data_IF_724746660658
#
_entry.id   IF_724746660658
#
_cell.length_a   1.000
_cell.length_b   1.000
_cell.length_c   1.000
_cell.angle_alpha   90.00
_cell.angle_beta   90.00
_cell.angle_gamma   90.00
#
_symmetry.space_group_name_H-M   'P 1'
#
loop_
_entity.id
_entity.type
_entity.pdbx_description
1 polymer ?
#
# COMPACT_ATOMS: atom_id res chain seq x y z
N UNK A 1 24.07 1.68 -8.00
CA UNK A 1 23.63 1.65 -6.37
C UNK A 1 25.27 1.41 -5.50
N UNK A 2 24.70 2.02 -4.29
CA UNK A 2 25.59 1.77 -3.00
C UNK A 2 24.76 1.02 -2.39
N UNK A 3 26.02 0.04 -2.03
CA UNK A 3 25.33 -0.91 -0.78
C UNK A 3 25.17 -0.15 0.39
N UNK A 4 23.87 0.41 1.29
CA UNK A 4 23.76 0.54 2.65
C UNK A 4 23.08 -0.08 3.09
N UNK A 5 23.26 -1.53 2.87
CA UNK A 5 22.34 -2.72 4.08
C UNK A 5 23.33 -2.73 5.04
N UNK A 6 24.62 -2.55 5.47
CA UNK A 6 25.33 -2.66 6.60
C UNK A 6 24.72 -1.34 7.65
N UNK A 7 24.49 -0.40 7.40
CA UNK A 7 24.58 0.81 7.58
C UNK A 7 22.83 0.62 7.92
N UNK A 8 21.96 0.06 7.16
CA UNK A 8 20.97 -0.20 7.64
C UNK A 8 20.10 -0.94 8.47
N UNK A 9 21.21 -1.87 8.31
CA UNK A 9 21.13 -3.16 10.05
C UNK A 9 21.53 -2.60 11.02
N UNK A 10 22.68 -1.40 10.91
CA UNK A 10 23.06 -0.87 12.30
C UNK A 10 22.47 -0.10 12.95
N UNK A 11 21.51 0.67 11.94
CA UNK A 11 20.44 2.13 12.33
C UNK A 11 18.94 1.05 13.22
N UNK A 12 19.08 -0.12 12.25
CA UNK A 12 17.73 -1.17 13.01
C UNK A 12 18.47 -1.43 13.85
N UNK A 13 19.06 -1.58 14.91
CA UNK A 13 19.66 -1.97 15.93
C UNK A 13 20.35 -0.88 17.20
N UNK A 14 20.07 0.48 16.35
CA UNK A 14 20.36 1.86 17.23
C UNK A 14 21.82 1.73 17.28
N UNK A 15 22.37 1.44 16.20
CA UNK A 15 24.17 1.35 16.15
C UNK A 15 24.32 2.97 16.25
N UNK A 16 25.47 3.47 16.41
CA UNK A 16 26.01 4.76 15.79
C UNK A 16 26.75 3.85 14.60
N UNK A 17 26.17 4.54 13.30
CA UNK A 17 26.91 4.66 12.22
C UNK A 17 27.76 5.98 11.40
N UNK A 18 27.46 6.95 12.14
CA UNK A 18 28.13 8.07 11.94
C UNK A 18 29.42 7.85 11.17
N UNK A 19 30.26 7.10 11.57
CA UNK A 19 31.95 6.63 10.86
C UNK A 19 31.15 6.14 9.25
N UNK A 20 30.56 4.90 9.53
CA UNK A 20 30.53 4.27 8.19
C UNK A 20 29.47 5.11 6.87
N UNK A 21 28.59 5.97 7.57
CA UNK A 21 28.04 6.95 6.59
C UNK A 21 29.08 7.97 6.17
N UNK A 22 29.91 8.39 7.28
CA UNK A 22 31.18 9.25 6.63
C UNK A 22 32.12 8.72 5.38
N UNK A 23 32.24 7.26 5.59
CA UNK A 23 33.08 6.82 4.49
C UNK A 23 32.31 6.54 3.20
N UNK A 24 30.76 6.80 3.12
CA UNK A 24 30.15 6.60 1.85
C UNK A 24 29.82 7.63 1.41
N UNK A 25 29.93 9.02 2.23
CA UNK A 25 29.21 10.35 2.01
C UNK A 25 29.72 11.13 0.65
N UNK A 26 30.79 10.87 0.07
CA UNK A 26 31.11 11.54 -1.23
C UNK A 26 30.41 10.41 -2.54
N UNK A 27 30.37 9.19 -2.40
CA UNK A 27 29.39 8.50 -3.11
C UNK A 27 27.89 9.00 -3.12
N UNK A 28 27.22 8.92 -1.98
CA UNK A 28 25.75 9.71 -1.83
C UNK A 28 25.68 10.96 -2.06
N UNK A 29 26.85 12.19 -1.94
CA UNK A 29 26.98 13.47 -2.70
C UNK A 29 26.47 13.07 -4.64
N UNK A 30 27.52 12.47 -4.72
CA UNK A 30 27.38 12.01 -6.25
C UNK A 30 26.25 11.85 -6.94
N UNK A 31 25.58 10.42 -6.13
CA UNK A 31 24.16 10.38 -6.09
C UNK A 31 23.08 11.11 -5.94
N UNK A 32 23.18 12.34 -5.10
CA UNK A 32 22.30 13.08 -5.07
C UNK A 32 22.45 14.18 -6.39
N UNK A 33 23.76 14.34 -6.73
CA UNK A 33 24.00 15.66 -7.34
C UNK A 33 23.50 14.86 -9.02
N UNK A 34 23.80 12.95 -9.34
CA UNK A 34 23.55 12.70 -10.65
C UNK A 34 22.07 12.79 -10.88
N UNK A 35 21.59 12.59 -9.61
CA UNK A 35 19.80 12.35 -9.86
C UNK A 35 19.26 14.11 -10.03
N UNK A 36 19.87 14.68 -9.39
CA UNK A 36 19.10 16.51 -10.06
C UNK A 36 19.25 16.33 -11.36
N UNK A 37 20.19 15.86 -12.06
CA UNK A 37 20.70 16.36 -13.22
C UNK A 37 19.55 15.29 -14.05
N UNK A 38 19.50 13.68 -13.85
CA UNK A 38 19.10 12.81 -14.59
C UNK A 38 17.72 12.92 -14.29
N UNK A 39 16.75 13.23 -15.40
CA UNK A 39 15.13 12.84 -15.17
C UNK A 39 14.43 11.78 -15.66
N UNK A 40 15.15 10.89 -15.80
CA UNK A 40 14.67 9.38 -16.64
C UNK A 40 15.08 8.16 -15.56
N UNK A 41 15.77 8.29 -14.52
CA UNK A 41 15.59 7.09 -13.33
C UNK A 41 14.45 6.66 -13.44
N UNK A 42 14.40 5.49 -13.93
CA UNK A 42 13.10 5.05 -13.53
C UNK A 42 12.31 4.59 -12.22
N UNK A 43 11.25 5.73 -12.29
CA UNK A 43 10.52 5.85 -11.60
C UNK A 43 10.15 4.84 -10.26
N UNK A 44 9.70 3.81 -10.62
CA UNK A 44 9.64 2.30 -9.58
C UNK A 44 10.74 1.85 -9.29
N UNK A 45 12.18 2.53 -9.22
CA UNK A 45 13.35 1.80 -9.16
C UNK A 45 13.57 2.06 -7.89
N UNK A 46 13.54 1.50 -6.56
CA UNK A 46 13.65 1.90 -5.18
C UNK A 46 15.20 1.85 -4.72
N UNK A 47 15.11 3.16 -3.99
CA UNK A 47 16.74 3.70 -4.22
C UNK A 47 16.78 3.46 -2.57
N UNK A 48 17.69 2.46 -1.78
CA UNK A 48 17.93 2.33 -0.43
C UNK A 48 18.61 3.05 -0.04
N UNK A 49 19.34 3.69 -0.91
CA UNK A 49 19.97 5.64 -0.48
C UNK A 49 18.97 6.56 0.34
N UNK A 50 17.79 6.38 -0.28
CA UNK A 50 16.90 7.57 0.66
C UNK A 50 16.20 7.00 2.17
N UNK A 51 16.86 5.81 2.23
CA UNK A 51 16.10 5.29 3.78
C UNK A 51 17.56 6.34 4.90
N UNK A 52 18.38 6.80 4.25
CA UNK A 52 19.69 7.48 4.88
C UNK A 52 19.29 8.93 4.99
N UNK A 53 18.16 9.34 5.01
CA UNK A 53 17.54 10.74 5.24
C UNK A 53 18.39 11.99 6.76
N UNK A 54 18.30 10.68 7.43
CA UNK A 54 18.60 11.11 8.78
C UNK A 54 19.90 11.09 9.24
N UNK A 55 20.53 10.74 8.33
CA UNK A 55 21.96 9.67 8.88
C UNK A 55 23.85 11.03 7.82
N UNK A 56 22.59 10.46 6.79
CA UNK A 56 23.67 11.00 5.68
C UNK A 56 23.06 12.72 5.27
N UNK A 57 23.71 13.77 5.52
CA UNK A 57 24.11 14.97 4.84
C UNK A 57 23.25 15.63 3.83
N UNK A 58 24.30 14.82 2.90
CA UNK A 58 23.85 14.71 1.38
C UNK A 58 22.35 14.68 1.06
N UNK A 59 22.19 13.37 1.59
CA UNK A 59 20.23 12.92 1.37
C UNK A 59 19.56 13.32 1.71
N UNK A 60 20.00 14.45 2.86
CA UNK A 60 19.43 14.93 4.05
C UNK A 60 18.73 16.49 2.47
N UNK A 61 19.94 17.14 2.69
CA UNK A 61 20.20 18.23 1.96
C UNK A 61 19.26 18.02 0.40
N UNK A 62 19.31 16.72 -0.80
CA UNK A 62 18.62 16.27 -1.68
C UNK A 62 17.03 16.29 -1.24
N UNK A 63 16.65 15.55 -0.05
CA UNK A 63 15.43 15.60 0.11
C UNK A 63 14.61 17.02 0.38
N UNK A 64 15.25 17.86 1.12
CA UNK A 64 14.94 19.22 1.97
C UNK A 64 14.82 19.74 0.36
N UNK A 65 15.38 19.89 -0.71
CA UNK A 65 15.13 20.71 -1.92
C UNK A 65 14.28 20.58 -3.46
N UNK A 66 14.44 19.19 -2.96
CA UNK A 66 13.60 18.51 -4.57
C UNK A 66 12.69 18.83 -4.64
N UNK A 67 11.54 18.84 -3.44
CA UNK A 67 10.35 19.07 -3.55
C UNK A 67 9.73 20.03 -4.32
N UNK A 68 10.69 21.83 -4.34
CA UNK A 68 10.56 22.84 -5.38
C UNK A 68 10.81 22.75 -6.66
N UNK A 69 11.86 21.28 -7.01
CA UNK A 69 12.08 21.41 -8.04
C UNK A 69 11.05 20.30 -8.85
N UNK A 70 10.07 19.61 -8.76
CA UNK A 70 9.37 19.19 -9.27
C UNK A 70 8.08 19.96 -9.85
N UNK A 71 8.01 20.21 -11.30
CA UNK A 71 7.18 20.77 -11.80
C UNK A 71 5.81 19.84 -12.07
N UNK A 72 6.15 18.42 -12.29
CA UNK A 72 5.08 17.37 -12.86
C UNK A 72 4.29 17.04 -11.09
N UNK A 73 3.04 16.98 -11.19
CA UNK A 73 2.98 16.36 -9.96
C UNK A 73 3.23 15.01 -9.64
N UNK A 74 3.28 14.02 -10.96
CA UNK A 74 3.52 12.76 -11.21
C UNK A 74 5.35 12.49 -10.35
N UNK A 75 6.04 13.42 -10.30
CA UNK A 75 7.37 13.24 -10.25
C UNK A 75 6.97 13.08 -8.78
N UNK A 76 6.46 14.57 -7.98
CA UNK A 76 5.84 14.15 -6.77
C UNK A 76 5.54 13.30 -5.76
N UNK A 77 4.48 12.87 -6.80
CA UNK A 77 3.99 11.26 -5.58
C UNK A 77 4.86 10.29 -5.96
N UNK A 78 5.58 10.47 -6.96
CA UNK A 78 6.67 8.92 -7.50
C UNK A 78 7.94 9.27 -6.37
N UNK A 79 8.09 9.89 -6.07
CA UNK A 79 9.12 10.59 -5.43
C UNK A 79 8.79 9.97 -3.61
N UNK A 80 7.95 10.45 -3.06
CA UNK A 80 7.02 10.19 -2.28
C UNK A 80 7.24 8.68 -2.13
N UNK A 81 6.51 7.66 -2.86
CA UNK A 81 6.15 6.72 -2.73
C UNK A 81 7.46 6.13 -2.70
N UNK A 82 8.82 6.25 -3.44
CA UNK A 82 10.50 6.08 -3.21
C UNK A 82 10.86 5.94 -2.08
N UNK A 83 10.62 7.04 -1.47
CA UNK A 83 11.17 7.48 0.14
C UNK A 83 10.38 6.74 0.90
N UNK A 84 9.12 6.60 1.09
CA UNK A 84 8.05 5.87 2.01
C UNK A 84 8.88 4.66 1.96
N UNK A 85 8.53 3.73 0.90
CA UNK A 85 9.09 2.28 1.08
C UNK A 85 10.18 2.07 0.97
N UNK A 86 11.55 3.05 0.85
CA UNK A 86 12.68 2.69 1.22
C UNK A 86 13.20 2.98 2.23
N UNK A 87 12.07 3.54 3.42
CA UNK A 87 12.41 3.93 4.62
C UNK A 87 11.66 2.40 5.21
N UNK A 88 10.52 2.26 4.95
CA UNK A 88 10.16 0.91 5.20
C UNK A 88 11.25 -0.63 5.18
N UNK A 89 11.73 -0.81 3.70
CA UNK A 89 12.61 -1.51 3.39
C UNK A 89 13.67 -1.73 4.06
N UNK A 90 14.11 -0.73 4.01
CA UNK A 90 15.60 -0.66 4.68
C UNK A 90 15.34 -0.12 6.31
N UNK A 91 14.81 0.29 6.87
CA UNK A 91 14.88 0.64 8.62
C UNK A 91 13.60 0.16 9.22
N UNK A 92 12.84 -0.44 8.33
CA UNK A 92 10.82 -1.24 9.10
C UNK A 92 10.73 0.16 9.46
N UNK A 93 10.77 1.55 9.50
CA UNK A 93 10.19 2.74 9.30
C UNK A 93 8.62 2.86 8.63
N UNK A 94 7.51 2.70 9.13
CA UNK A 94 6.02 2.91 8.88
C UNK A 94 6.04 4.26 8.02
N UNK A 95 5.26 3.82 7.03
CA UNK A 95 4.98 5.03 5.89
C UNK A 95 4.31 6.01 7.08
N UNK A 96 3.62 6.31 7.76
CA UNK A 96 3.37 7.51 8.48
C UNK A 96 4.07 7.68 9.03
N UNK A 97 5.58 7.86 9.84
CA UNK A 97 6.37 8.48 10.33
C UNK A 97 7.47 8.65 9.31
N UNK A 98 7.39 8.08 7.48
CA UNK A 98 8.32 8.74 6.84
C UNK A 98 7.38 9.84 6.31
N UNK A 99 6.28 9.80 6.21
CA UNK A 99 5.35 10.90 5.32
C UNK A 99 5.34 12.19 6.33
N UNK A 100 5.59 12.28 7.66
CA UNK A 100 6.25 13.23 8.82
C UNK A 100 7.25 14.01 8.59
N UNK A 101 7.97 13.55 8.19
CA UNK A 101 9.39 13.74 7.21
C UNK A 101 8.58 14.51 6.11
N UNK A 102 8.47 13.72 5.12
CA UNK A 102 8.22 14.70 3.38
C UNK A 102 7.75 16.06 3.94
N UNK A 103 6.42 15.89 4.92
CA UNK A 103 5.72 17.25 5.05
C UNK A 103 6.86 18.64 5.43
N UNK A 104 7.95 18.02 6.55
CA UNK A 104 8.81 19.35 6.78
C UNK A 104 9.50 19.27 5.19
N UNK A 105 9.74 18.60 4.27
CA UNK A 105 10.65 18.70 3.17
C UNK A 105 9.54 19.37 2.00
N UNK A 106 8.30 19.81 2.33
CA UNK A 106 7.16 20.48 1.77
C UNK A 106 5.99 19.82 0.96
N UNK A 107 6.05 18.55 1.11
CA UNK A 107 4.78 17.53 0.93
C UNK A 107 3.56 18.30 1.35
N UNK A 108 2.60 18.30 0.59
CA UNK A 108 1.11 18.61 1.64
C UNK A 108 0.06 17.34 1.78
N UNK A 109 -0.67 18.07 2.30
CA UNK A 109 -2.13 16.38 2.64
C UNK A 109 -2.63 16.49 0.89
N UNK A 110 -2.45 17.59 0.31
CA UNK A 110 -3.25 17.19 -1.45
C UNK A 110 -2.07 16.25 -2.36
N UNK A 111 -0.58 16.13 -2.07
CA UNK A 111 0.01 16.01 -2.75
C UNK A 111 -0.16 14.36 -2.00
N UNK A 112 -0.58 13.81 -0.88
CA UNK A 112 -0.40 12.79 -0.72
C UNK A 112 -1.00 11.45 -0.77
N UNK A 113 -3.02 12.41 -0.70
CA UNK A 113 -4.05 11.99 -1.23
C UNK A 113 -3.94 11.61 -2.58
N UNK A 114 -3.37 12.60 -3.39
CA UNK A 114 -3.32 12.22 -5.07
C UNK A 114 -2.42 11.42 -5.41
N UNK A 115 -1.24 10.94 -4.26
CA UNK A 115 -0.11 10.16 -4.37
C UNK A 115 -0.90 8.62 -4.37
N UNK A 116 -1.43 9.15 -3.23
CA UNK A 116 -2.39 7.64 -2.61
C UNK A 116 -3.55 6.90 -4.14
N UNK A 117 -4.01 8.10 -4.23
CA UNK A 117 -4.79 7.52 -5.37
C UNK A 117 -3.92 6.89 -6.95
N UNK A 118 -2.94 7.61 -7.32
CA UNK A 118 -1.94 7.88 -7.98
C UNK A 118 -1.63 5.82 -8.21
N UNK A 119 -1.38 5.82 -6.94
CA UNK A 119 -0.78 4.42 -6.45
C UNK A 119 -1.83 3.31 -6.67
N UNK A 120 -3.05 3.89 -6.23
CA UNK A 120 -4.14 2.46 -6.13
C UNK A 120 -4.19 2.11 -7.47
N UNK A 121 -4.90 2.91 -8.75
CA UNK A 121 -4.85 3.28 -9.98
C UNK A 121 -3.75 2.73 -11.17
N UNK A 122 -2.72 3.59 -10.93
CA UNK A 122 -1.38 2.68 -11.42
C UNK A 122 -1.22 1.58 -11.32
N UNK A 123 -0.40 1.09 -12.53
CA UNK A 123 0.53 -0.10 -12.23
C UNK A 123 2.05 0.40 -11.41
N UNK A 124 1.65 -0.05 -10.37
CA UNK A 124 3.52 0.03 -9.45
C UNK A 124 3.57 -1.22 -8.71
N UNK A 125 4.80 -1.08 -8.25
CA UNK A 125 5.67 -2.40 -7.17
C UNK A 125 5.24 -1.19 -6.04
N UNK A 126 5.19 -0.17 -6.20
CA UNK A 126 5.36 0.63 -4.65
C UNK A 126 4.23 0.76 -4.11
N UNK A 127 3.69 0.90 -2.79
CA UNK A 127 2.81 0.98 -1.90
C UNK A 127 2.88 2.49 -1.15
N UNK A 128 1.28 2.67 -0.70
CA UNK A 128 1.07 3.54 0.12
C UNK A 128 0.24 3.14 1.15
N UNK A 129 0.57 3.54 2.30
CA UNK A 129 -0.36 3.02 3.50
C UNK A 129 -1.70 3.52 3.73
N UNK A 130 -3.27 3.13 3.27
CA UNK A 130 -4.12 3.57 3.85
C UNK A 130 -4.31 4.41 4.69
N UNK A 131 -3.44 4.72 5.91
CA UNK A 131 -3.60 5.30 6.95
C UNK A 131 -2.87 6.40 6.64
N UNK A 132 -1.93 6.86 5.30
CA UNK A 132 -1.02 7.78 5.45
C UNK A 132 -1.91 8.91 4.62
N UNK A 133 -2.91 8.17 3.69
CA UNK A 133 -3.91 8.67 2.41
C UNK A 133 -5.07 9.02 3.82
N UNK A 134 -5.77 8.28 4.94
CA UNK A 134 -6.62 9.28 5.85
C UNK A 134 -6.06 10.42 6.80
N UNK A 135 -4.88 9.94 7.64
CA UNK A 135 -4.53 11.26 7.78
C UNK A 135 -3.98 12.48 6.99
N UNK A 136 -3.86 13.01 5.95
CA UNK A 136 -4.13 13.46 4.67
C UNK A 136 -5.17 13.99 4.42
N UNK A 137 -6.08 12.91 4.20
CA UNK A 137 -7.59 13.66 4.60
C UNK A 137 -8.08 14.19 5.78
N UNK A 138 -7.91 13.86 6.22
CA UNK A 138 -7.98 14.60 8.24
C UNK A 138 -7.86 15.77 8.17
N UNK A 139 -6.72 15.92 7.52
CA UNK A 139 -5.64 17.33 7.49
C UNK A 139 -6.64 18.35 6.52
N UNK A 140 -6.84 18.18 5.59
CA UNK A 140 -7.24 19.18 4.34
C UNK A 140 -8.47 18.24 3.72
N UNK A 141 -9.91 17.94 4.98
CA UNK A 141 -11.01 17.38 4.57
C UNK A 141 -11.80 18.30 3.11
N UNK A 142 -11.79 19.59 2.97
CA UNK A 142 -12.01 19.94 2.13
C UNK A 142 -11.24 19.62 0.56
N UNK A 143 -10.08 19.06 0.19
CA UNK A 143 -9.32 18.67 -0.71
C UNK A 143 -9.88 17.06 -0.91
N UNK A 144 -10.04 16.39 0.28
CA UNK A 144 -10.77 15.35 0.22
C UNK A 144 -12.29 15.04 -0.16
N UNK A 145 -13.35 16.14 0.15
CA UNK A 145 -14.45 16.29 -0.52
C UNK A 145 -14.63 16.84 -1.89
N UNK A 146 -13.32 17.88 -2.30
CA UNK A 146 -13.44 18.01 -4.02
C UNK A 146 -12.79 16.92 -4.69
N UNK A 147 -11.69 16.00 -4.15
CA UNK A 147 -11.64 14.30 -4.71
C UNK A 147 -12.77 13.64 -5.10
N UNK A 148 -13.41 13.51 -3.98
CA UNK A 148 -15.04 12.62 -3.75
C UNK A 148 -15.96 13.20 -5.01
N UNK A 149 -16.05 14.73 -4.85
CA UNK A 149 -16.90 15.30 -6.06
C UNK A 149 -16.42 14.86 -7.38
N UNK A 150 -14.93 14.78 -7.23
CA UNK A 150 -14.63 14.67 -8.63
C UNK A 150 -14.05 15.82 -9.53
N UNK A 151 -13.80 16.81 -8.42
CA UNK A 151 -13.12 18.02 -9.09
C UNK A 151 -11.87 18.18 -8.89
N UNK A 152 -11.06 19.63 -10.04
CA UNK A 152 -9.42 19.21 -9.71
C UNK A 152 -8.57 18.19 -10.19
N UNK A 153 -9.12 16.89 -10.80
CA UNK A 153 -8.47 15.82 -11.18
C UNK A 153 -7.62 16.44 -12.24
N UNK A 154 -7.77 17.41 -13.08
CA UNK A 154 -7.21 17.86 -14.73
C UNK A 154 -5.68 18.36 -13.50
N UNK A 155 -5.94 18.87 -12.08
CA UNK A 155 -4.90 20.10 -11.54
C UNK A 155 -4.34 18.86 -11.06
N UNK A 156 -4.80 17.57 -10.17
CA UNK A 156 -4.13 16.63 -9.52
C UNK A 156 -3.65 15.30 -10.28
N UNK A 157 -3.86 15.48 -11.31
CA UNK A 157 -3.38 13.98 -12.71
C UNK A 157 -3.62 14.43 -14.22
N UNK A 158 -2.80 15.55 -14.06
CA UNK A 158 -2.81 16.28 -15.61
C UNK A 158 -2.27 15.54 -16.55
N UNK A 159 -1.77 14.42 -16.00
CA UNK A 159 -1.14 13.41 -17.23
C UNK A 159 -1.89 12.06 -17.91
N UNK A 160 -3.30 12.34 -17.18
CA UNK A 160 -4.21 11.47 -17.98
C UNK A 160 -5.38 12.26 -18.35
N UNK A 161 -6.04 11.72 -19.58
CA UNK A 161 -7.18 12.15 -20.19
C UNK A 161 -8.11 11.74 -19.13
N UNK A 162 -9.32 12.45 -19.55
CA UNK A 162 -10.43 13.23 -18.45
C UNK A 162 -11.40 11.56 -18.48
N UNK A 163 -11.00 11.09 -19.53
CA UNK A 163 -11.93 9.80 -19.42
C UNK A 163 -11.15 8.50 -18.49
N UNK A 164 -10.05 9.06 -18.26
CA UNK A 164 -9.63 7.70 -17.00
C UNK A 164 -9.66 8.71 -15.74
N UNK A 165 -9.79 9.06 -15.09
CA UNK A 165 -9.96 9.99 -14.08
C UNK A 165 -11.43 9.52 -13.45
N UNK A 166 -12.31 8.54 -13.99
CA UNK A 166 -13.63 7.85 -13.48
C UNK A 166 -13.50 7.03 -12.49
N UNK A 167 -12.25 6.59 -12.55
CA UNK A 167 -11.38 5.33 -12.09
C UNK A 167 -10.75 5.67 -10.82
N UNK A 168 -10.13 6.90 -10.50
CA UNK A 168 -9.81 7.38 -9.65
C UNK A 168 -10.45 7.81 -8.44
N UNK A 169 -11.65 8.50 -9.06
CA UNK A 169 -12.51 8.79 -7.94
C UNK A 169 -13.42 8.15 -7.70
N UNK A 170 -13.45 6.92 -8.19
CA UNK A 170 -13.95 5.26 -7.70
C UNK A 170 -13.52 4.82 -6.40
N UNK A 171 -11.96 5.08 -6.38
CA UNK A 171 -10.86 4.28 -5.75
C UNK A 171 -11.25 5.34 -4.59
N UNK A 172 -11.33 6.48 -4.70
CA UNK A 172 -11.33 7.79 -3.68
C UNK A 172 -12.64 7.55 -2.94
N UNK A 173 -13.58 6.98 -3.80
CA UNK A 173 -14.95 6.89 -3.36
C UNK A 173 -14.88 5.50 -1.93
N UNK A 174 -14.38 4.02 -2.35
CA UNK A 174 -13.86 3.22 -2.04
C UNK A 174 -13.29 3.62 -0.71
N UNK A 175 -12.55 4.57 -0.59
CA UNK A 175 -11.19 5.12 0.56
C UNK A 175 -12.29 5.68 1.35
N UNK A 176 -12.79 6.64 1.35
CA UNK A 176 -13.70 7.42 1.93
C UNK A 176 -14.63 6.38 2.32
N UNK A 177 -15.56 6.14 2.40
CA UNK A 177 -16.62 5.70 2.33
C UNK A 177 -16.43 3.59 3.42
N UNK A 178 -15.13 3.09 2.40
CA UNK A 178 -15.45 1.83 3.10
C UNK A 178 -13.95 1.67 3.76
N UNK A 179 -13.00 2.34 3.56
CA UNK A 179 -11.73 2.49 4.57
C UNK A 179 -12.22 3.50 5.97
N UNK A 180 -12.00 4.81 5.29
CA UNK A 180 -12.00 6.06 7.02
C UNK A 180 -13.50 5.48 7.39
N UNK A 181 -14.71 5.30 6.86
CA UNK A 181 -16.39 4.80 7.23
C UNK A 181 -16.84 6.23 7.12
N UNK A 182 -16.33 7.16 6.13
CA UNK A 182 -17.31 8.57 6.49
C UNK A 182 -18.62 8.26 6.12
N UNK A 183 -19.73 8.85 7.53
CA UNK A 183 -21.03 8.66 7.75
C UNK A 183 -21.92 9.61 6.81
N UNK A 184 -21.67 10.60 6.44
CA UNK A 184 -22.52 11.34 5.80
C UNK A 184 -22.58 10.82 4.22
N UNK A 185 -23.62 10.22 3.91
CA UNK A 185 -24.16 9.53 2.75
C UNK A 185 -24.86 10.54 1.66
N UNK A 186 -24.96 11.90 2.01
CA UNK A 186 -25.82 12.68 0.84
C UNK A 186 -24.95 12.98 -0.34
N UNK A 187 -23.62 12.23 -1.03
CA UNK A 187 -22.94 11.88 -1.79
C UNK A 187 -23.57 11.01 -3.04
N UNK A 188 -23.41 10.01 -1.91
CA UNK A 188 -23.94 8.73 -2.46
C UNK A 188 -25.39 8.57 -2.61
N UNK A 189 -26.45 9.51 -2.18
CA UNK A 189 -27.78 9.60 -2.48
C UNK A 189 -27.92 10.43 -3.38
N UNK A 190 -27.54 11.65 -3.83
CA UNK A 190 -27.64 12.48 -4.63
C UNK A 190 -27.98 12.09 -5.86
N UNK A 191 -28.63 12.47 -6.87
CA UNK A 191 -28.45 12.10 -8.41
C UNK A 191 -27.30 12.88 -8.91
N UNK A 192 -26.70 11.71 -9.59
CA UNK A 192 -25.25 12.36 -10.67
C UNK A 192 -25.58 12.65 -12.11
N UNK A 193 -24.91 13.83 -12.53
CA UNK A 193 -25.24 13.69 -14.44
C UNK A 193 -24.90 12.44 -14.92
N UNK A 194 -23.39 11.55 -14.47
CA UNK A 194 -22.79 10.21 -15.10
C UNK A 194 -23.86 9.05 -14.63
N UNK A 195 -24.36 8.40 -15.11
CA UNK A 195 -25.10 7.07 -15.17
C UNK A 195 -24.16 6.21 -14.39
N UNK A 196 -22.71 6.23 -14.60
CA UNK A 196 -22.11 5.26 -13.90
C UNK A 196 -21.77 5.33 -12.70
N UNK A 197 -21.60 6.97 -12.77
CA UNK A 197 -21.37 7.06 -11.15
C UNK A 197 -22.80 6.87 -10.55
N UNK A 198 -23.77 6.92 -10.77
CA UNK A 198 -24.97 6.70 -9.78
C UNK A 198 -25.06 5.46 -9.87
N UNK A 199 -24.80 4.39 -10.79
CA UNK A 199 -24.82 3.00 -10.67
C UNK A 199 -23.77 2.48 -9.58
N UNK A 200 -22.41 3.14 -9.57
CA UNK A 200 -20.78 2.74 -8.59
C UNK A 200 -21.80 3.66 -7.16
N UNK A 201 -22.04 4.56 -7.18
CA UNK A 201 -22.68 5.12 -5.50
C UNK A 201 -23.93 3.80 -5.11
N UNK A 202 -24.79 3.29 -5.88
CA UNK A 202 -25.64 2.47 -5.40
C UNK A 202 -25.09 1.24 -5.19
N UNK A 203 -23.78 0.82 -5.67
CA UNK A 203 -23.67 -0.25 -5.42
C UNK A 203 -22.19 -0.12 -3.95
N UNK A 204 -21.98 1.09 -3.74
CA UNK A 204 -21.20 1.70 -2.27
C UNK A 204 -22.44 1.35 -0.92
N UNK A 205 -23.97 2.08 -1.43
CA UNK A 205 -24.66 2.09 -0.64
C UNK A 205 -24.93 0.60 -0.72
N UNK A 206 -25.27 -0.28 -1.14
CA UNK A 206 -25.93 -2.35 -0.91
C UNK A 206 -24.20 -2.25 -0.12
N UNK A 207 -23.26 -2.00 0.07
CA UNK A 207 -22.21 -2.82 0.68
C UNK A 207 -21.97 -2.39 1.60
N UNK A 208 -21.98 -1.07 1.73
CA UNK A 208 -22.26 -0.06 3.69
C UNK A 208 -23.32 -0.65 4.02
N UNK A 209 -24.65 -1.19 3.24
CA UNK A 209 -26.31 -1.47 4.50
C UNK A 209 -25.58 -3.29 4.72
N UNK A 210 -24.81 -3.71 3.78
CA UNK A 210 -23.79 -4.92 4.64
C UNK A 210 -23.36 -4.70 6.52
N UNK A 211 -24.60 -5.51 7.38
CA UNK A 211 -24.04 -4.92 8.33
C UNK A 211 -22.76 -6.49 8.78
N UNK A 212 -21.67 -6.58 9.16
CA UNK A 212 -20.97 -7.10 9.65
C UNK A 212 -21.32 -7.61 10.79
N UNK A 213 -22.22 -8.96 11.18
CA UNK A 213 -22.22 -9.72 12.64
C UNK A 213 -20.83 -9.50 12.97
N UNK A 214 -20.86 -8.77 14.32
CA UNK A 214 -19.79 -8.11 15.35
C UNK A 214 -19.08 -9.50 15.47
N UNK A 215 -17.89 -9.87 15.47
CA UNK A 215 -17.08 -11.04 15.89
C UNK A 215 -17.13 -11.13 17.37
N UNK A 216 -17.41 -10.15 17.96
CA UNK A 216 -16.95 -10.25 19.55
C UNK A 216 -17.75 -11.33 20.38
N UNK A 217 -18.68 -12.14 19.87
CA UNK A 217 -19.12 -13.69 20.73
C UNK A 217 -19.04 -14.85 19.89
N UNK A 218 -17.90 -14.61 18.88
CA UNK A 218 -17.19 -15.83 18.46
C UNK A 218 -16.42 -16.41 19.23
N UNK A 219 -16.35 -18.22 19.46
CA UNK A 219 -15.23 -18.34 19.98
C UNK A 219 -14.04 -18.36 19.25
N UNK A 220 -12.60 -17.27 19.99
CA UNK A 220 -11.30 -17.33 20.02
C UNK A 220 -11.06 -18.52 20.14
N UNK A 221 -9.53 -18.53 18.93
CA UNK A 221 -8.66 -19.91 19.02
C UNK A 221 -7.94 -20.10 19.74
N UNK A 222 -7.65 -21.88 20.70
CA UNK A 222 -7.05 -21.46 22.09
C UNK A 222 -5.52 -22.10 21.39
N UNK A 223 -5.63 -22.58 20.16
CA UNK A 223 -4.47 -23.05 19.99
C UNK A 223 -4.34 -22.15 18.32
N UNK A 224 -3.63 -21.49 17.76
CA UNK A 224 -3.20 -20.60 16.54
C UNK A 224 -2.51 -21.70 15.93
N UNK A 225 -2.34 -22.00 14.44
CA UNK A 225 -1.52 -22.61 13.73
C UNK A 225 -0.38 -20.95 13.62
N UNK A 226 0.64 -21.90 13.51
CA UNK A 226 2.45 -21.40 13.45
C UNK A 226 2.24 -20.30 11.41
N UNK A 227 1.46 -19.16 11.80
CA UNK A 227 1.76 -18.48 10.82
C UNK A 227 3.49 -17.97 10.48
N UNK A 228 4.12 -18.16 11.21
CA UNK A 228 5.62 -17.40 11.24
C UNK A 228 5.89 -18.47 9.87
N UNK A 229 5.50 -19.83 9.63
CA UNK A 229 6.12 -20.57 8.48
C UNK A 229 5.73 -19.92 6.89
N UNK A 230 5.13 -18.82 6.94
CA UNK A 230 4.83 -18.15 5.91
C UNK A 230 6.02 -17.24 5.88
N UNK A 231 6.58 -16.43 6.80
CA UNK A 231 7.29 -15.19 6.90
C UNK A 231 8.91 -15.91 5.96
N UNK A 232 9.14 -14.90 4.90
CA UNK A 232 10.33 -15.19 4.19
C UNK A 232 10.17 -16.60 3.06
N UNK A 233 9.08 -17.20 2.94
CA UNK A 233 9.34 -18.28 2.04
C UNK A 233 9.08 -17.74 1.11
N UNK A 234 9.85 -18.42 -0.35
CA UNK A 234 9.67 -18.58 -1.89
C UNK A 234 8.18 -19.09 -2.18
N UNK A 235 7.32 -18.15 -2.87
CA UNK A 235 6.31 -17.84 -3.34
C UNK A 235 6.52 -18.73 -5.38
N UNK A 236 6.19 -19.73 -5.47
CA UNK A 236 6.71 -19.76 -7.18
C UNK A 236 5.17 -18.99 -7.95
N UNK A 237 5.12 -18.16 -9.22
CA UNK A 237 4.30 -17.43 -9.07
C UNK A 237 2.93 -18.15 -9.90
N UNK A 238 3.63 -19.02 -10.87
CA UNK A 238 2.38 -20.13 -11.49
C UNK A 238 1.41 -21.23 -10.64
N UNK A 239 2.23 -21.80 -9.60
CA UNK A 239 1.37 -22.43 -8.30
C UNK A 239 0.61 -21.57 -7.51
N UNK A 240 0.71 -19.89 -7.23
CA UNK A 240 0.37 -19.29 -6.72
C UNK A 240 -0.80 -19.04 -6.91
N UNK A 241 -0.98 -18.10 -8.45
CA UNK A 241 -2.16 -17.57 -9.16
C UNK A 241 -3.02 -18.88 -9.18
N UNK A 242 -2.50 -20.40 -9.53
CA UNK A 242 -3.49 -21.08 -9.72
C UNK A 242 -4.06 -21.42 -8.65
N UNK A 243 -3.07 -21.15 -7.43
CA UNK A 243 -3.91 -22.26 -6.08
C UNK A 243 -4.53 -21.04 -5.77
N UNK A 244 -4.39 -19.59 -5.69
CA UNK A 244 -5.19 -18.62 -5.07
C UNK A 244 -6.46 -18.64 -5.67
N UNK A 245 -6.98 -18.76 -7.31
CA UNK A 245 -7.75 -18.92 -7.76
C UNK A 245 -8.55 -19.93 -7.43
N UNK A 246 -8.08 -21.13 -7.23
CA UNK A 246 -8.80 -22.32 -6.44
C UNK A 246 -9.29 -22.59 -5.20
N UNK A 247 -8.94 -21.92 -4.15
CA UNK A 247 -9.50 -21.16 -2.66
C UNK A 247 -9.54 -19.87 -2.82
N UNK A 248 -10.47 -19.24 -4.22
CA UNK A 248 -11.71 -18.48 -4.07
C UNK A 248 -10.76 -16.93 -3.20
N UNK A 249 -9.37 -16.64 -3.43
CA UNK A 249 -8.85 -15.23 -3.03
C UNK A 249 -9.16 -14.14 -3.37
N UNK A 250 -8.88 -13.05 -2.98
CA UNK A 250 -9.14 -12.24 -3.83
C UNK A 250 -7.92 -11.35 -4.01
N UNK A 251 -7.83 -10.59 -5.22
CA UNK A 251 -6.47 -9.49 -5.26
C UNK A 251 -6.52 -8.45 -4.41
N UNK A 252 -5.61 -8.23 -3.36
CA UNK A 252 -5.23 -6.94 -2.50
C UNK A 252 -5.62 -5.29 -3.99
N UNK A 253 -5.26 -5.61 -4.85
CA UNK A 253 -5.75 -4.53 -5.42
C UNK A 253 -6.43 -5.11 -6.89
N UNK A 254 -7.32 -4.74 -7.07
CA UNK A 254 -7.57 -5.28 -8.76
C UNK A 254 -7.63 -4.53 -9.93
N UNK A 255 -7.48 -2.93 -9.41
CA UNK A 255 -6.97 -1.97 -10.36
C UNK A 255 -5.50 -1.97 -10.81
N UNK A 256 -4.58 -2.67 -10.27
CA UNK A 256 -3.34 -2.62 -10.60
C UNK A 256 -3.10 -3.76 -11.52
N UNK A 257 -3.05 -3.59 -12.87
CA UNK A 257 -3.37 -4.13 -14.02
C UNK A 257 -1.99 -5.46 -13.96
N UNK A 258 -0.93 -5.31 -13.87
CA UNK A 258 0.39 -5.91 -14.12
C UNK A 258 0.82 -6.41 -13.07
N UNK A 259 0.42 -6.02 -11.36
CA UNK A 259 1.35 -6.98 -10.40
C UNK A 259 0.34 -7.18 -9.30
N UNK A 260 0.55 -8.48 -8.64
CA UNK A 260 -0.54 -8.74 -7.66
C UNK A 260 0.88 -8.42 -6.37
N UNK A 261 0.46 -8.13 -5.04
CA UNK A 261 1.62 -8.26 -4.02
C UNK A 261 0.63 -8.79 -2.71
N UNK A 262 -0.36 -9.23 -3.25
CA UNK A 262 -0.83 -9.79 -1.77
C UNK A 262 -2.66 -10.63 -2.47
N UNK A 263 -2.68 -11.92 -1.54
CA UNK A 263 -4.22 -12.41 -1.85
C UNK A 263 -4.81 -12.57 -0.70
N UNK A 264 -6.06 -12.04 -0.45
CA UNK A 264 -7.17 -11.70 0.79
C UNK A 264 -8.06 -13.37 0.86
N UNK A 265 -8.13 -13.59 1.91
CA UNK A 265 -9.11 -14.62 2.83
C UNK A 265 -10.32 -13.36 3.52
N UNK A 266 -11.11 -13.65 2.90
CA UNK A 266 -12.29 -12.37 3.17
C UNK A 266 -13.47 -13.77 3.60
N UNK A 267 -14.18 -13.10 4.99
CA UNK A 267 -15.69 -13.08 5.32
C UNK A 267 -16.60 -12.05 5.57
N UNK A 268 -16.85 -12.04 4.80
CA UNK A 268 -17.50 -10.86 5.03
C UNK A 268 -18.58 -9.77 5.73
N UNK A 269 -19.42 -11.50 6.03
CA UNK A 269 -20.75 -11.60 6.99
C UNK A 269 -20.23 -10.98 8.47
N UNK A 270 -18.58 -11.90 8.99
CA UNK A 270 -17.93 -11.34 10.07
C UNK A 270 -17.24 -10.19 9.78
N UNK A 271 -17.07 -9.69 8.79
CA UNK A 271 -16.20 -8.59 8.66
C UNK A 271 -14.20 -8.85 9.32
N UNK A 272 -14.22 -10.07 8.52
CA UNK A 272 -12.52 -10.60 8.80
C UNK A 272 -11.95 -10.96 7.82
N UNK A 273 -10.93 -9.91 7.46
CA UNK A 273 -9.91 -10.89 6.83
C UNK A 273 -8.51 -11.09 6.84
N UNK A 274 -7.66 -11.79 6.27
CA UNK A 274 -6.04 -12.86 6.04
C UNK A 274 -6.07 -12.22 4.96
N UNK A 275 -4.37 -11.43 4.65
CA UNK A 275 -3.98 -11.37 3.79
C UNK A 275 -2.58 -11.83 3.84
N UNK A 276 -2.33 -13.15 2.50
CA UNK A 276 -0.13 -13.42 2.47
C UNK A 276 0.08 -12.20 1.34
N UNK A 277 0.38 -11.58 1.86
CA UNK A 277 1.80 -10.61 1.17
C UNK A 277 2.61 -11.32 0.62
N UNK A 278 3.16 -10.47 -0.21
CA UNK A 278 4.82 -10.69 -0.79
C UNK A 278 4.86 -9.84 -1.49
N UNK A 279 6.53 -9.77 -1.98
CA UNK A 279 7.27 -9.03 -3.49
C UNK A 279 6.26 -9.34 -4.26
N UNK A 280 6.06 -8.09 -5.38
CA UNK A 280 5.75 -7.96 -6.23
C UNK A 280 5.73 -9.13 -7.49
N UNK A 281 4.23 -10.06 -7.90
CA UNK A 281 4.73 -10.64 -8.90
C UNK A 281 3.68 -10.50 -9.90
N UNK A 282 3.93 -10.69 -10.93
CA UNK A 282 3.13 -10.75 -12.18
C UNK A 282 1.77 -11.20 -12.36
N UNK A 283 1.00 -10.42 -12.79
CA UNK A 283 -0.39 -11.23 -12.95
C UNK A 283 -0.88 -12.50 -14.20
N UNK A 284 0.19 -12.46 -14.97
CA UNK A 284 0.30 -12.98 -16.47
C UNK A 284 1.43 -13.70 -16.42
N UNK A 285 1.58 -14.78 -15.88
CA UNK A 285 2.74 -16.02 -15.44
C UNK A 285 3.12 -16.55 -17.00
N UNK A 286 2.17 -16.22 -18.28
CA UNK A 286 2.84 -16.64 -19.31
C UNK A 286 4.06 -16.06 -20.25
N UNK A 287 4.11 -15.12 -19.55
CA UNK A 287 5.60 -14.38 -20.11
C UNK A 287 6.66 -14.97 -19.53
N UNK A 288 6.21 -15.65 -18.01
CA UNK A 288 7.99 -16.20 -17.07
C UNK A 288 6.78 -16.55 -15.81
N UNK A 289 7.60 -17.68 -15.20
CA UNK A 289 7.49 -18.39 -13.77
C UNK A 289 8.73 -17.63 -12.83
N UNK A 290 8.34 -16.52 -12.31
CA UNK A 290 9.39 -15.85 -11.44
C UNK A 290 8.48 -16.19 -9.86
N UNK A 291 9.47 -15.77 -9.00
CA UNK A 291 9.51 -16.43 -7.54
C UNK A 291 9.68 -15.08 -6.98
N UNK A 292 8.87 -14.78 -5.71
CA UNK A 292 8.73 -13.42 -4.63
C UNK A 292 8.47 -14.26 -3.48
N UNK A 293 9.22 -13.54 -2.49
CA UNK A 293 9.35 -13.74 -0.68
C UNK A 293 7.82 -13.64 -0.42
N UNK A 294 7.43 -14.02 0.61
CA UNK A 294 6.88 -13.53 0.92
C UNK A 294 6.82 -12.49 2.44
N UNK A 295 6.48 -11.59 2.16
CA UNK A 295 6.29 -10.75 3.95
C UNK A 295 5.26 -11.17 4.99
N UNK A 296 4.54 -12.52 4.74
CA UNK A 296 3.90 -12.65 5.83
C UNK A 296 2.41 -12.86 5.45
N UNK A 297 1.50 -12.90 6.75
CA UNK A 297 0.40 -13.14 6.60
C UNK A 297 -0.21 -12.09 7.81
N UNK A 298 -1.01 -11.14 7.96
CA UNK A 298 -1.70 -10.03 8.70
C UNK A 298 -3.18 -9.80 8.25
N UNK A 299 -3.86 -10.11 9.87
CA UNK A 299 -5.21 -10.51 9.93
C UNK A 299 -5.94 -9.28 10.06
N UNK A 300 -7.33 -8.79 10.02
CA UNK A 300 -7.06 -7.42 9.98
C UNK A 300 -8.93 -7.38 9.69
N UNK A 301 -9.36 -6.70 10.73
CA UNK A 301 -10.91 -6.05 11.01
C UNK A 301 -11.34 -5.05 9.79
N UNK A 302 -12.92 -5.45 9.16
CA UNK A 302 -13.00 -4.10 8.63
C UNK A 302 -15.07 -4.26 8.63
N UNK A 303 -15.42 -2.88 8.56
CA UNK A 303 -16.96 -2.66 8.54
C UNK A 303 -17.54 -2.62 7.40
N UNK A 304 -16.64 -2.35 6.11
CA UNK A 304 -16.73 -2.32 5.17
C UNK A 304 -16.16 -3.03 4.12
N UNK A 305 -15.86 -4.21 3.04
CA UNK A 305 -14.69 -4.64 2.97
C UNK A 305 -14.22 -3.24 1.86
N UNK A 306 -12.78 -3.62 1.69
CA UNK A 306 -11.73 -2.40 1.41
C UNK A 306 -10.43 -2.98 1.28
N UNK A 307 -9.98 -3.38 -0.29
CA UNK A 307 -8.61 -4.80 -0.21
C UNK A 307 -7.64 -3.31 -0.76
N UNK A 308 -6.61 -3.91 0.28
CA UNK A 308 -5.69 -3.27 -0.06
C UNK A 308 -3.93 -4.52 0.30
N UNK A 309 -3.38 -3.97 -1.70
CA UNK A 309 -1.86 -4.80 -0.87
C UNK A 309 -0.97 -4.30 -0.03
N UNK A 310 -1.24 -2.94 0.59
CA UNK A 310 -0.81 -2.72 1.86
C UNK A 310 -1.49 -2.99 3.15
N UNK A 311 -1.70 -3.75 4.14
CA UNK A 311 -2.47 -3.97 4.84
C UNK A 311 -2.31 -2.68 6.34
N UNK A 312 -2.90 -1.78 6.64
CA UNK A 312 -2.48 -0.77 7.59
C UNK A 312 -2.49 -1.42 8.99
N UNK A 313 -1.40 -0.83 9.85
CA UNK A 313 -1.15 -1.14 11.01
C UNK A 313 -2.48 -0.84 12.14
N UNK A 314 -3.10 0.02 11.81
CA UNK A 314 -4.32 0.20 12.16
C UNK A 314 -5.21 -0.54 12.40
N UNK A 315 -5.67 -1.02 11.45
CA UNK A 315 -6.53 -2.50 11.05
C UNK A 315 -5.87 -3.93 11.65
N UNK A 316 -4.52 -3.78 12.31
CA UNK A 316 -3.81 -5.36 12.30
C UNK A 316 -4.81 -6.27 13.73
N UNK A 317 -4.80 -7.31 13.47
CA UNK A 317 -5.64 -7.78 14.60
C UNK A 317 -4.29 -9.33 14.86
N UNK A 318 -4.40 -9.58 16.11
CA UNK A 318 -3.85 -10.90 16.05
C UNK A 318 -4.43 -11.96 15.49
N UNK A 319 -4.01 -13.35 15.21
CA UNK A 319 -4.34 -14.37 15.02
C UNK A 319 -5.68 -15.15 16.02
N UNK A 320 -5.13 -14.70 17.52
CA UNK A 320 -5.66 -15.04 18.43
C UNK A 320 -7.35 -14.37 18.97
N UNK A 321 -7.15 -12.89 18.22
CA UNK A 321 -8.46 -12.68 18.29
C UNK A 321 -8.91 -12.42 16.84
N UNK A 322 -9.06 -13.52 16.20
CA UNK A 322 -10.07 -13.93 15.12
C UNK A 322 -10.77 -15.09 15.32
N UNK A 323 -12.04 -15.17 14.48
CA UNK A 323 -12.90 -16.29 15.10
C UNK A 323 -12.01 -17.63 14.46
N UNK A 324 -12.20 -18.72 15.54
CA UNK A 324 -11.47 -20.03 14.92
C UNK A 324 -11.34 -20.38 14.01
N UNK A 325 -12.81 -20.24 13.37
CA UNK A 325 -13.11 -21.12 12.13
C UNK A 325 -12.00 -20.47 10.88
N UNK A 326 -12.51 -18.99 10.97
CA UNK A 326 -11.65 -17.87 9.95
C UNK A 326 -10.65 -18.12 10.17
N UNK A 327 -9.88 -18.44 11.06
CA UNK A 327 -8.15 -18.38 11.08
C UNK A 327 -7.81 -19.98 11.03
N UNK A 328 -8.52 -20.85 11.17
CA UNK A 328 -8.53 -22.51 10.70
C UNK A 328 -8.49 -22.82 8.90
N UNK A 329 -9.72 -22.40 8.32
CA UNK A 329 -9.53 -21.69 7.14
C UNK A 329 -8.69 -20.70 6.36
N UNK A 330 -8.37 -19.97 6.94
CA UNK A 330 -7.33 -18.76 6.34
C UNK A 330 -5.97 -19.77 5.86
N UNK A 331 -5.42 -20.01 7.70
CA UNK A 331 -4.01 -21.09 7.41
C UNK A 331 -4.07 -21.85 6.40
N UNK A 332 -5.19 -22.88 6.26
CA UNK A 332 -5.26 -23.83 5.04
C UNK A 332 -5.11 -23.45 3.82
N UNK A 333 -5.68 -22.51 3.55
CA UNK A 333 -6.01 -21.85 2.05
C UNK A 333 -4.08 -21.14 2.08
N UNK A 334 -3.55 -20.29 2.94
CA UNK A 334 -2.49 -20.10 2.29
C UNK A 334 -1.78 -21.10 2.22
N UNK A 335 -1.61 -22.32 2.89
CA UNK A 335 -0.57 -23.76 3.35
C UNK A 335 -0.46 -23.91 1.79
N UNK A 336 -2.32 -24.06 1.12
CA UNK A 336 -2.45 -24.59 -0.27
C UNK A 336 -1.68 -23.32 -1.36
N UNK A 337 -1.73 -22.33 -1.28
CA UNK A 337 -1.57 -20.92 -1.99
C UNK A 337 0.13 -20.94 -2.17
N UNK A 338 0.89 -21.17 -0.67
CA UNK A 338 2.12 -21.25 -1.13
C UNK A 338 2.83 -22.53 -0.98
N UNK A 339 2.00 -23.69 -1.04
CA UNK A 339 2.55 -24.98 -1.14
C UNK A 339 3.08 -25.79 -0.19
N UNK A 340 2.78 -25.61 0.91
CA UNK A 340 3.47 -25.44 1.73
C UNK A 340 2.49 -27.10 2.62
N UNK A 341 1.13 -27.42 1.89
CA UNK A 341 0.27 -28.07 2.05
C UNK A 341 1.29 -29.96 1.55
N UNK A 342 1.85 -30.35 2.20
CA UNK A 342 2.61 -31.45 2.01
C UNK A 342 1.81 -32.32 0.57
N UNK A 343 2.79 -32.39 -0.52
CA UNK A 343 1.60 -32.87 -1.76
C UNK A 343 0.96 -34.11 -1.64
N UNK A 344 -0.32 -34.13 -1.27
CA UNK A 344 -0.77 -35.17 -1.59
C UNK A 344 -0.93 -35.28 -3.10
#
# INVERSE_FOLDING_TARGET
MIDVSDICSGIKRGEDVTEAVAKLEPKLKRFCENRNNNVFMNEETLCDEDALYEVSPSVKTYWNTVYATYQNPKDKYQALLRFVNARERCLGVSHIKSVHILKECGWTAADIMAAYIHNRVKTSRLLLSPDVAEEAAKEDWDTALQLLEGKNYDIFFPFYHKSYQMCRQFEWIDFIYCYMGYNDKTFLMKSHKSKRLCKYCGEILEKLARTSIGADNLPKINECPDFSVFQNIVLKQKRLMHSAAGQKLRNGNSQNGYYVMSFHFIDEQMGCGAALCFEALNKSPDYGDTSAKSKGVYFYRFNALYLSDYIPESRWQAAEDMPEEFVKKAYRAFSMAAGLDGGR
#
